data_IF_432573388909
#
_entry.id   IF_432573388909
#
_cell.length_a   1.000
_cell.length_b   1.000
_cell.length_c   1.000
_cell.angle_alpha   90.00
_cell.angle_beta   90.00
_cell.angle_gamma   90.00
#
_symmetry.space_group_name_H-M   'P 1'
#
loop_
_entity.id
_entity.type
_entity.pdbx_description
1 polymer ?
#
# COMPACT_ATOMS: atom_id res chain seq x y z
N UNK A 1 -5.28 -9.66 17.29
CA UNK A 1 -5.33 -9.93 15.66
C UNK A 1 -4.12 -10.29 15.34
N UNK A 2 -4.02 -11.45 14.74
CA UNK A 2 -3.12 -12.30 13.87
C UNK A 2 -2.57 -10.73 12.73
N UNK A 3 -1.90 -10.36 12.21
CA UNK A 3 -0.91 -10.04 11.20
C UNK A 3 0.00 -10.67 10.47
N UNK A 4 -0.44 -10.31 9.15
CA UNK A 4 0.23 -11.22 8.27
C UNK A 4 1.97 -10.78 8.49
N UNK A 5 2.74 -12.09 7.99
CA UNK A 5 4.30 -11.93 7.96
C UNK A 5 4.78 -10.46 7.43
N UNK A 6 4.20 -10.68 6.15
CA UNK A 6 4.70 -9.62 5.18
C UNK A 6 4.00 -8.05 5.82
N UNK A 7 3.21 -8.00 6.60
CA UNK A 7 2.55 -6.60 7.44
C UNK A 7 3.59 -6.26 8.71
N UNK A 8 3.95 -7.22 9.14
CA UNK A 8 5.15 -7.31 10.25
C UNK A 8 6.24 -6.88 9.93
N UNK A 9 6.55 -7.60 8.53
CA UNK A 9 8.11 -7.00 8.16
C UNK A 9 8.30 -5.69 7.42
N UNK A 10 7.16 -5.50 6.52
CA UNK A 10 7.24 -4.40 5.41
C UNK A 10 7.48 -2.93 6.93
N UNK A 11 6.06 -2.82 7.95
CA UNK A 11 6.39 -2.05 8.84
C UNK A 11 7.72 -1.81 9.84
N UNK A 12 8.81 -3.04 9.78
CA UNK A 12 10.04 -2.72 10.33
C UNK A 12 10.63 -2.65 9.16
N UNK A 13 10.99 -2.98 7.77
CA UNK A 13 12.00 -2.17 7.17
C UNK A 13 11.25 -0.61 6.77
N UNK A 14 10.15 -0.56 6.98
CA UNK A 14 9.99 0.86 6.49
C UNK A 14 10.25 2.10 8.14
N UNK A 15 10.54 1.53 8.89
CA UNK A 15 10.94 2.08 10.25
C UNK A 15 12.27 2.63 10.33
N UNK A 16 12.72 1.26 9.73
CA UNK A 16 14.32 1.29 9.86
C UNK A 16 14.54 1.96 8.63
N UNK A 17 13.99 1.79 7.16
CA UNK A 17 14.39 3.02 6.18
C UNK A 17 14.37 4.39 6.84
N UNK A 18 13.23 4.48 7.41
CA UNK A 18 12.87 6.16 7.73
C UNK A 18 14.08 6.45 9.19
N UNK A 19 14.62 5.21 9.80
CA UNK A 19 15.78 5.82 10.49
C UNK A 19 17.44 6.06 9.99
N UNK A 20 17.57 5.07 9.18
CA UNK A 20 18.46 4.95 8.16
C UNK A 20 18.68 6.50 7.53
N UNK A 21 17.58 7.49 7.08
CA UNK A 21 17.46 7.96 6.46
C UNK A 21 17.58 9.67 7.22
N UNK A 22 17.35 9.36 8.34
CA UNK A 22 17.45 10.66 9.20
C UNK A 22 16.03 11.41 9.51
N UNK A 23 15.36 10.96 8.93
CA UNK A 23 14.45 12.09 8.57
C UNK A 23 13.64 12.96 9.36
N UNK A 24 13.29 14.28 9.50
CA UNK A 24 12.50 14.29 10.00
C UNK A 24 11.57 13.98 11.03
N UNK A 25 11.30 13.99 11.65
CA UNK A 25 10.16 13.41 12.88
C UNK A 25 8.97 13.78 12.28
N UNK A 26 8.68 15.16 11.61
CA UNK A 26 7.42 15.59 11.30
C UNK A 26 7.43 15.61 9.54
N UNK A 27 8.18 14.61 9.13
CA UNK A 27 8.57 14.38 7.24
C UNK A 27 7.25 13.32 6.71
N UNK A 28 6.17 13.30 6.63
CA UNK A 28 5.30 12.26 6.15
C UNK A 28 5.99 11.43 4.98
N UNK A 29 5.78 9.93 4.96
CA UNK A 29 6.39 9.21 4.64
C UNK A 29 5.55 8.39 3.56
N UNK A 30 5.72 7.60 2.71
CA UNK A 30 5.22 6.57 1.93
C UNK A 30 5.68 5.16 1.99
N UNK A 31 4.91 4.55 1.86
CA UNK A 31 5.43 2.86 1.18
C UNK A 31 4.25 2.71 0.78
N UNK A 32 5.26 2.22 -0.64
CA UNK A 32 4.29 1.66 -1.72
C UNK A 32 3.90 -0.14 -1.78
N UNK A 33 3.17 -0.83 -1.49
CA UNK A 33 2.69 -1.90 -1.44
C UNK A 33 1.98 -2.65 -2.64
N UNK A 34 2.31 -3.44 -3.72
CA UNK A 34 1.65 -3.77 -4.16
C UNK A 34 0.80 -5.27 -3.70
N UNK A 35 -0.55 -5.34 -4.76
CA UNK A 35 -1.59 -6.03 -4.31
C UNK A 35 -1.77 -6.79 -5.23
N UNK A 36 -2.17 -7.92 -4.89
CA UNK A 36 -2.87 -8.50 -6.45
C UNK A 36 -4.66 -8.57 -6.32
N UNK A 37 -4.76 -8.31 -7.29
CA UNK A 37 -6.11 -8.12 -7.88
C UNK A 37 -7.24 -8.74 -8.14
N UNK A 38 -6.43 -9.72 -8.44
CA UNK A 38 -7.13 -11.16 -8.95
C UNK A 38 -8.61 -11.78 -8.46
N UNK A 39 -8.48 -12.03 -7.13
CA UNK A 39 -9.38 -12.70 -6.34
C UNK A 39 -10.43 -11.28 -5.80
N UNK A 40 -10.13 -10.53 -6.26
CA UNK A 40 -10.43 -9.23 -4.99
C UNK A 40 -11.89 -8.45 -6.39
N UNK A 41 -11.52 -8.43 -7.75
CA UNK A 41 -12.70 -7.82 -8.35
C UNK A 41 -13.91 -8.87 -8.61
N UNK A 42 -14.70 -8.63 -9.09
CA UNK A 42 -16.47 -9.32 -8.40
C UNK A 42 -16.83 -9.16 -10.28
N UNK A 43 -16.90 -10.02 -11.16
CA UNK A 43 -16.31 -11.38 -10.75
C UNK A 43 -14.73 -11.74 -10.70
N UNK A 44 -14.62 -12.55 -10.08
CA UNK A 44 -12.93 -12.68 -9.77
C UNK A 44 -12.20 -13.06 -11.03
N UNK A 45 -11.16 -12.86 -11.42
CA UNK A 45 -9.93 -13.07 -12.80
C UNK A 45 -10.48 -14.77 -13.06
N UNK A 46 -10.28 -14.87 -14.29
CA UNK A 46 -10.19 -16.64 -14.49
C UNK A 46 -8.54 -16.76 -13.96
N UNK A 47 -8.47 -17.77 -13.77
CA UNK A 47 -7.49 -19.09 -13.56
C UNK A 47 -6.50 -18.61 -15.12
N UNK A 48 -5.55 -18.11 -14.66
CA UNK A 48 -4.42 -18.13 -16.41
C UNK A 48 -4.92 -17.02 -16.61
N UNK A 49 -5.40 -16.28 -15.86
CA UNK A 49 -5.36 -14.37 -16.86
C UNK A 49 -4.26 -14.06 -17.11
N UNK A 50 -3.77 -13.56 -18.58
CA UNK A 50 -2.53 -12.89 -18.98
C UNK A 50 -2.59 -11.19 -19.00
N UNK A 51 -2.45 -10.57 -17.85
CA UNK A 51 -2.51 -9.63 -17.90
C UNK A 51 -2.15 -9.11 -16.73
N UNK A 52 -1.63 -7.07 -16.66
CA UNK A 52 -1.64 -6.90 -15.26
C UNK A 52 -2.71 -6.67 -14.18
N UNK A 53 -2.24 -6.90 -13.39
CA UNK A 53 -3.65 -6.87 -12.21
C UNK A 53 -2.84 -6.53 -10.99
N UNK A 54 -2.02 -5.86 -10.64
CA UNK A 54 -1.09 -5.27 -9.55
C UNK A 54 -1.66 -3.78 -9.47
N UNK A 55 -2.50 -3.62 -8.00
CA UNK A 55 -2.83 -2.73 -7.86
C UNK A 55 -1.59 -1.95 -6.17
N UNK A 56 -1.59 -0.97 -6.14
CA UNK A 56 -1.08 -0.41 -4.99
C UNK A 56 -1.34 0.38 -3.69
N UNK A 57 -1.41 0.01 -2.78
CA UNK A 57 -1.52 0.47 -1.41
C UNK A 57 -0.77 1.24 -0.61
N UNK A 58 -0.90 2.42 -0.65
CA UNK A 58 0.11 3.49 0.11
C UNK A 58 -0.33 4.13 1.26
N UNK A 59 -0.05 2.86 2.29
CA UNK A 59 -0.28 3.83 3.70
C UNK A 59 1.13 4.58 4.00
N UNK A 60 0.47 5.79 4.55
CA UNK A 60 1.29 7.03 4.73
C UNK A 60 1.30 7.30 6.22
N UNK A 61 2.36 7.78 6.97
CA UNK A 61 2.85 7.80 7.98
C UNK A 61 3.67 9.31 8.07
N UNK A 62 3.95 9.63 9.37
CA UNK A 62 5.24 10.65 9.97
C UNK A 62 6.48 9.75 10.57
N UNK A 63 7.09 10.22 9.27
CA UNK A 63 8.54 9.46 10.33
C UNK A 63 8.59 9.11 11.82
N UNK A 64 8.49 10.28 12.35
CA UNK A 64 8.18 10.08 14.03
C UNK A 64 7.24 9.49 14.40
N UNK A 65 6.27 9.19 13.89
CA UNK A 65 5.14 7.84 14.17
C UNK A 65 5.82 6.93 14.26
N UNK A 66 6.31 6.69 13.00
CA UNK A 66 6.49 5.42 12.69
C UNK A 66 7.97 4.41 13.20
N UNK A 67 8.98 5.81 14.25
CA UNK A 67 10.04 5.52 14.87
C UNK A 67 9.46 4.92 16.29
N UNK A 68 8.79 6.16 17.03
CA UNK A 68 7.85 6.72 18.54
C UNK A 68 6.97 5.45 18.79
N UNK A 69 6.00 5.07 18.14
CA UNK A 69 5.05 4.19 18.35
C UNK A 69 5.33 2.54 18.20
N UNK A 70 4.27 1.73 19.15
CA UNK A 70 4.60 0.22 18.60
C UNK A 70 4.89 0.03 17.23
N UNK A 71 5.34 -1.63 17.00
CA UNK A 71 5.79 -1.33 15.44
C UNK A 71 4.47 -2.06 15.40
N UNK A 72 3.24 -2.62 15.95
CA UNK A 72 2.23 -3.20 15.61
C UNK A 72 1.13 -1.41 15.51
N UNK A 73 1.21 -0.27 15.61
CA UNK A 73 0.59 0.47 15.03
C UNK A 73 0.82 0.20 13.20
N UNK A 74 2.06 0.28 12.96
CA UNK A 74 2.61 0.48 11.75
C UNK A 74 2.31 -0.78 11.02
N UNK A 75 2.18 -2.29 11.62
CA UNK A 75 1.81 -2.86 11.17
C UNK A 75 0.49 -2.76 10.39
N UNK A 76 -0.37 -2.45 11.63
CA UNK A 76 -2.01 -2.20 11.75
C UNK A 76 -2.48 -0.98 10.51
N UNK A 77 -1.41 -0.01 10.22
CA UNK A 77 -1.55 0.66 9.15
C UNK A 77 -1.49 0.33 7.41
N UNK A 78 -0.36 -0.79 7.45
CA UNK A 78 -0.21 -1.35 6.62
C UNK A 78 -1.38 -2.38 6.20
N UNK A 79 -1.81 -3.15 7.03
CA UNK A 79 -2.34 -4.20 6.85
C UNK A 79 -4.28 -3.53 6.34
N UNK A 80 -4.46 -2.11 6.59
CA UNK A 80 -5.77 -1.71 6.38
C UNK A 80 -5.87 -1.03 5.13
N UNK A 81 -4.17 -0.26 5.11
CA UNK A 81 -4.06 0.26 3.51
C UNK A 81 -4.39 -0.99 2.88
N UNK A 82 -4.02 -2.29 2.57
CA UNK A 82 -3.96 -3.60 1.62
C UNK A 82 -5.35 -3.98 1.86
N UNK A 83 -6.19 -4.38 3.19
CA UNK A 83 -7.34 -4.64 3.25
C UNK A 83 -8.94 -3.92 2.62
N UNK A 84 -8.28 -2.43 2.49
CA UNK A 84 -9.23 -1.76 2.20
C UNK A 84 -9.52 -2.04 0.36
N UNK A 85 -8.47 -2.33 -0.26
CA UNK A 85 -8.65 -2.94 -1.84
C UNK A 85 -9.87 -3.73 -2.07
N UNK A 86 -10.81 -3.74 -1.74
CA UNK A 86 -11.36 -4.33 -2.08
C UNK A 86 -12.38 -4.09 -3.55
N UNK A 87 -13.34 -4.81 -3.86
CA UNK A 87 -13.83 -5.07 -5.87
C UNK A 87 -14.38 -3.13 -5.42
N UNK A 88 -14.99 -2.59 -4.88
CA UNK A 88 -15.12 -1.44 -4.96
C UNK A 88 -14.12 -0.62 -5.06
N UNK A 89 -13.50 -0.62 -4.37
CA UNK A 89 -12.12 0.80 -4.42
C UNK A 89 -11.26 -0.01 -5.77
N UNK A 90 -10.98 -1.39 -6.08
CA UNK A 90 -10.60 -1.76 -7.09
C UNK A 90 -10.89 -0.95 -8.21
N UNK A 91 -12.79 -1.13 -8.78
CA UNK A 91 -12.84 -0.25 -9.81
C UNK A 91 -13.20 0.90 -9.91
N UNK A 92 -13.22 1.79 -8.73
CA UNK A 92 -13.21 3.32 -8.38
C UNK A 92 -11.37 3.59 -9.01
N UNK A 93 -10.44 2.81 -9.02
CA UNK A 93 -9.04 3.09 -9.04
C UNK A 93 -8.76 2.49 -10.62
N UNK A 94 -9.95 2.28 -11.41
CA UNK A 94 -9.88 1.85 -12.79
C UNK A 94 -10.49 3.50 -13.59
N UNK A 95 -11.58 3.55 -12.68
CA UNK A 95 -12.48 4.66 -13.03
C UNK A 95 -11.61 5.92 -13.39
N UNK A 96 -10.74 6.37 -12.41
CA UNK A 96 -9.88 7.41 -11.73
C UNK A 96 -8.78 7.12 -12.99
N UNK A 97 -7.89 6.31 -13.33
CA UNK A 97 -6.64 5.95 -13.91
C UNK A 97 -7.88 6.23 -15.20
N UNK A 98 -8.72 5.64 -15.98
CA UNK A 98 -9.19 6.12 -17.14
C UNK A 98 -9.38 8.25 -17.58
N UNK A 99 -9.86 8.80 -16.55
CA UNK A 99 -10.18 10.15 -16.59
C UNK A 99 -8.48 11.00 -16.24
N UNK A 100 -7.41 10.28 -15.99
CA UNK A 100 -6.30 10.97 -16.10
C UNK A 100 -5.77 11.69 -17.01
N UNK A 101 -5.32 12.93 -17.01
CA UNK A 101 -4.95 13.70 -18.90
C UNK A 101 -3.27 13.06 -19.02
N UNK A 102 -2.85 13.04 -17.90
CA UNK A 102 -1.42 11.92 -18.61
C UNK A 102 -1.36 10.83 -17.06
N UNK A 103 -0.95 9.70 -18.27
CA UNK A 103 -0.76 8.63 -17.57
C UNK A 103 0.82 8.25 -16.90
N UNK A 104 1.66 9.05 -16.98
CA UNK A 104 3.03 9.62 -16.97
C UNK A 104 3.24 9.90 -15.22
N UNK A 105 2.32 10.79 -15.02
CA UNK A 105 2.30 11.66 -13.69
C UNK A 105 1.45 10.43 -12.59
N UNK A 106 1.31 9.36 -13.27
CA UNK A 106 0.40 8.22 -11.95
C UNK A 106 2.19 7.36 -11.74
N UNK A 107 2.79 7.48 -12.27
CA UNK A 107 4.13 6.86 -11.97
C UNK A 107 4.47 6.83 -10.63
N UNK A 108 4.58 6.16 -10.02
CA UNK A 108 4.89 6.50 -8.22
C UNK A 108 6.68 6.23 -8.53
N UNK A 109 7.14 7.27 -8.20
CA UNK A 109 8.84 7.69 -8.36
C UNK A 109 9.04 9.10 -8.02
#
# INVERSE_FOLDING_TARGET
MDYTRYAILAAHIWRCACKAEDLLEQQMTKLFTATDGRSWLCPPLPTGYLGNVIFTATPIALSGDLQSEPLSTSTKRIHNAMTKMDNEYLRSALDYLEVQPDRADLVRG
#
